data_IF_340104393028
#
_entry.id   IF_340104393028
#
_cell.length_a   1.000
_cell.length_b   1.000
_cell.length_c   1.000
_cell.angle_alpha   90.00
_cell.angle_beta   90.00
_cell.angle_gamma   90.00
#
_symmetry.space_group_name_H-M   'P 1'
#
loop_
_entity.id
_entity.type
_entity.pdbx_description
1 polymer ?
#
# COMPACT_ATOMS: atom_id res chain seq x y z
N UNK A 1 -0.15 -10.15 13.23
CA UNK A 1 0.28 -9.77 11.83
C UNK A 1 2.00 -9.41 12.25
N UNK A 2 2.86 -9.55 11.63
CA UNK A 2 4.28 -9.18 12.01
C UNK A 2 4.22 -7.66 11.13
N UNK A 3 4.33 -6.20 11.80
CA UNK A 3 5.08 -5.84 10.43
C UNK A 3 6.20 -6.08 9.78
N UNK A 4 6.73 -5.74 8.41
CA UNK A 4 7.90 -5.98 8.31
C UNK A 4 8.29 -4.62 7.04
N UNK A 5 9.63 -4.87 7.35
CA UNK A 5 10.53 -4.09 6.27
C UNK A 5 11.48 -4.04 5.56
N UNK A 6 11.97 -2.87 4.89
CA UNK A 6 12.54 -2.91 3.53
C UNK A 6 13.40 -4.40 3.46
N UNK A 7 13.71 -5.39 2.73
CA UNK A 7 14.45 -6.09 2.70
C UNK A 7 13.94 -7.17 3.84
N UNK A 8 13.56 -7.50 4.70
CA UNK A 8 12.83 -8.87 5.49
C UNK A 8 11.77 -9.75 4.96
N UNK A 9 11.92 -10.83 5.33
CA UNK A 9 11.06 -12.23 4.62
C UNK A 9 9.82 -11.51 5.04
N UNK A 10 8.41 -11.13 4.11
CA UNK A 10 6.88 -11.45 4.60
C UNK A 10 6.12 -12.45 5.10
N UNK A 11 5.52 -12.73 5.70
CA UNK A 11 4.48 -13.75 6.32
C UNK A 11 4.39 -14.87 4.82
N UNK A 12 4.54 -16.00 4.70
CA UNK A 12 4.19 -16.56 3.55
C UNK A 12 3.07 -16.75 2.32
N UNK A 13 2.09 -16.21 3.29
CA UNK A 13 0.61 -15.74 2.55
C UNK A 13 0.37 -15.01 1.53
N UNK A 14 2.05 -13.57 2.26
CA UNK A 14 1.67 -12.28 1.29
C UNK A 14 2.12 -12.37 0.10
N UNK A 15 1.10 -11.71 -1.00
CA UNK A 15 1.53 -11.65 -2.75
C UNK A 15 2.53 -10.49 -2.95
N UNK A 16 2.49 -9.48 -2.26
CA UNK A 16 3.69 -8.86 -2.07
C UNK A 16 4.61 -9.47 -1.53
N UNK A 17 5.72 -10.00 -2.20
CA UNK A 17 7.29 -10.41 -1.47
C UNK A 17 8.41 -9.49 -1.17
N UNK A 18 8.07 -7.94 -1.67
CA UNK A 18 9.41 -7.51 -1.71
C UNK A 18 8.67 -6.01 -2.02
N UNK A 19 9.27 -5.15 -0.65
CA UNK A 19 9.15 -3.51 -1.57
C UNK A 19 10.15 -2.74 -1.42
N UNK A 20 10.78 -1.24 -1.64
CA UNK A 20 11.97 -0.81 -1.52
C UNK A 20 10.98 0.85 -1.80
N UNK A 21 11.66 1.82 -0.96
CA UNK A 21 11.61 3.15 -0.99
C UNK A 21 12.55 3.79 -1.58
N UNK A 22 12.69 4.42 -2.87
CA UNK A 22 13.64 5.35 -3.43
C UNK A 22 13.17 6.47 -3.11
N UNK A 23 13.72 7.70 -2.63
CA UNK A 23 14.53 9.03 -2.68
C UNK A 23 15.27 9.84 -3.36
N UNK A 24 14.91 10.28 -4.64
CA UNK A 24 16.00 10.82 -5.59
C UNK A 24 16.14 12.17 -5.85
N UNK A 25 17.10 12.54 -6.18
CA UNK A 25 17.72 14.12 -6.62
C UNK A 25 17.23 14.34 -8.13
N UNK A 26 16.76 15.37 -8.68
CA UNK A 26 16.19 15.58 -10.11
C UNK A 26 17.58 15.50 -10.91
N UNK A 27 17.14 14.76 -11.60
CA UNK A 27 17.98 14.10 -12.98
C UNK A 27 18.66 13.07 -12.57
N UNK A 28 18.28 11.76 -11.17
CA UNK A 28 19.40 10.84 -11.44
C UNK A 28 18.42 9.81 -11.78
N UNK A 29 19.31 9.06 -12.39
CA UNK A 29 18.84 7.87 -13.41
C UNK A 29 19.37 6.36 -12.37
N UNK A 30 18.50 5.59 -12.24
CA UNK A 30 18.53 4.74 -11.69
C UNK A 30 18.48 3.14 -12.25
N UNK A 31 19.32 2.45 -12.79
CA UNK A 31 18.80 0.95 -13.62
C UNK A 31 18.44 -0.19 -12.89
N UNK A 32 17.58 -0.34 -12.79
CA UNK A 32 16.86 -1.45 -11.98
C UNK A 32 16.95 -3.03 -12.77
N UNK A 33 17.14 -3.93 -11.93
CA UNK A 33 16.84 -5.35 -12.18
C UNK A 33 15.24 -6.07 -11.92
N UNK A 34 14.92 -6.47 -12.38
CA UNK A 34 13.41 -7.74 -12.09
C UNK A 34 13.73 -7.88 -10.73
N UNK A 35 12.96 -8.59 -9.68
CA UNK A 35 13.17 -9.01 -8.55
C UNK A 35 12.08 -10.21 -8.10
N UNK A 36 10.79 -10.02 -8.83
CA UNK A 36 9.67 -11.11 -8.95
C UNK A 36 9.19 -10.71 -10.35
N UNK A 37 7.68 -11.97 -10.41
CA UNK A 37 7.44 -12.44 -11.28
C UNK A 37 6.53 -11.25 -11.73
N UNK A 38 6.07 -10.10 -10.62
CA UNK A 38 5.31 -9.12 -10.86
C UNK A 38 6.05 -7.76 -10.25
N UNK A 39 5.80 -7.17 -11.05
CA UNK A 39 6.51 -5.64 -10.31
C UNK A 39 5.67 -4.27 -10.77
N UNK A 40 5.53 -3.39 -9.95
CA UNK A 40 4.89 -1.88 -10.18
C UNK A 40 5.87 -0.76 -9.19
N UNK A 41 5.92 0.13 -9.94
CA UNK A 41 6.74 1.44 -9.95
C UNK A 41 5.42 2.41 -9.32
N UNK A 42 4.88 3.10 -8.27
CA UNK A 42 3.71 4.12 -7.98
C UNK A 42 5.09 5.49 -7.53
N UNK A 43 4.85 6.30 -8.00
CA UNK A 43 5.45 7.54 -7.72
C UNK A 43 4.65 8.14 -6.70
N UNK A 44 5.28 8.20 -5.40
CA UNK A 44 4.88 8.83 -4.23
C UNK A 44 4.97 10.30 -3.73
N UNK A 45 5.92 11.07 -4.78
CA UNK A 45 6.42 12.29 -4.57
C UNK A 45 6.84 12.57 -6.16
N UNK A 46 6.33 14.07 -6.59
CA UNK A 46 7.24 14.48 -7.68
C UNK A 46 6.70 13.38 -8.83
N UNK A 47 7.78 13.76 -9.32
CA UNK A 47 7.69 12.79 -11.26
C UNK A 47 8.87 11.78 -11.21
N UNK A 48 8.53 10.52 -12.16
CA UNK A 48 10.16 10.00 -12.56
C UNK A 48 9.23 9.66 -14.52
N UNK A 49 10.49 9.45 -14.81
CA UNK A 49 10.64 9.05 -16.22
C UNK A 49 10.45 7.20 -15.93
N UNK A 50 9.77 6.35 -16.32
CA UNK A 50 10.16 4.98 -16.55
C UNK A 50 10.36 4.16 -18.00
N UNK A 51 11.70 4.04 -18.26
CA UNK A 51 11.39 3.21 -19.54
C UNK A 51 11.87 1.19 -19.35
N UNK A 52 11.45 1.02 -20.66
CA UNK A 52 10.92 -0.37 -20.30
C UNK A 52 11.79 -0.66 -22.04
N UNK A 53 12.03 -1.98 -22.53
CA UNK A 53 12.02 -2.41 -23.61
C UNK A 53 10.87 -1.63 -24.38
N UNK A 54 9.89 -1.36 -23.94
CA UNK A 54 8.02 -1.12 -24.53
C UNK A 54 8.08 0.25 -24.66
N UNK A 55 9.25 0.77 -24.18
CA UNK A 55 8.79 2.08 -24.18
C UNK A 55 9.10 3.47 -23.07
N UNK A 56 8.69 4.49 -23.01
CA UNK A 56 8.45 5.33 -22.04
C UNK A 56 7.70 6.05 -21.62
N UNK A 57 7.06 6.04 -20.29
CA UNK A 57 6.28 6.42 -19.57
C UNK A 57 6.81 7.61 -18.43
N UNK A 58 6.21 9.25 -18.36
CA UNK A 58 5.94 9.82 -17.37
C UNK A 58 4.71 9.29 -15.89
N UNK A 59 5.60 9.08 -15.19
CA UNK A 59 4.92 9.07 -13.61
C UNK A 59 4.75 10.53 -12.68
N UNK A 60 3.59 10.81 -12.25
CA UNK A 60 3.53 11.77 -11.26
C UNK A 60 3.38 11.32 -10.04
N UNK A 61 3.01 11.72 -9.12
CA UNK A 61 2.65 11.91 -7.63
C UNK A 61 1.07 11.01 -7.26
N UNK A 62 0.90 9.60 -7.13
CA UNK A 62 -0.09 9.10 -7.47
C UNK A 62 -0.01 8.37 -8.25
N UNK A 63 0.52 8.68 -9.21
CA UNK A 63 0.60 7.21 -10.56
C UNK A 63 1.20 6.19 -11.04
N UNK A 64 1.13 5.21 -11.02
CA UNK A 64 1.68 3.33 -10.99
C UNK A 64 1.90 3.50 -12.73
N UNK A 65 2.94 2.25 -12.89
CA UNK A 65 2.91 1.57 -13.98
C UNK A 65 3.50 -0.13 -13.63
N UNK A 66 2.59 -0.72 -14.14
CA UNK A 66 3.10 -2.47 -14.03
C UNK A 66 3.71 -1.93 -14.82
N UNK A 67 4.89 -3.04 -14.76
CA UNK A 67 6.18 -3.35 -15.61
C UNK A 67 6.07 -4.37 -16.06
N UNK A 68 6.12 -4.69 -17.83
CA UNK A 68 5.93 -5.63 -18.57
C UNK A 68 7.44 -6.78 -17.89
N UNK A 69 7.07 -8.17 -18.47
CA UNK A 69 8.32 -9.12 -18.67
C UNK A 69 9.25 -9.20 -18.87
N UNK A 70 10.52 -7.67 -18.17
CA UNK A 70 11.59 -7.20 -18.97
C UNK A 70 12.91 -7.22 -17.87
N UNK A 71 13.68 -7.70 -18.20
CA UNK A 71 14.94 -8.18 -17.21
C UNK A 71 15.42 -6.95 -16.47
N UNK A 72 15.60 -6.04 -17.65
CA UNK A 72 15.55 -5.03 -16.52
C UNK A 72 14.87 -3.27 -17.40
N UNK A 73 15.33 -2.29 -16.61
CA UNK A 73 14.43 -1.35 -16.78
C UNK A 73 14.78 0.08 -16.14
N UNK A 74 14.72 1.98 -16.47
CA UNK A 74 15.28 2.26 -16.05
C UNK A 74 14.22 3.42 -15.56
N UNK A 75 14.30 4.14 -14.07
CA UNK A 75 13.44 5.33 -13.92
C UNK A 75 14.42 6.32 -13.94
N UNK A 76 14.34 7.41 -14.50
CA UNK A 76 14.72 9.02 -14.45
C UNK A 76 13.63 9.95 -13.55
N UNK A 77 14.66 10.17 -12.31
CA UNK A 77 13.93 11.38 -11.61
C UNK A 77 13.55 12.62 -12.39
N UNK A 78 12.39 13.02 -11.95
CA UNK A 78 12.07 14.16 -12.51
C UNK A 78 13.24 15.36 -11.97
N UNK A 79 13.06 17.26 -12.52
CA UNK A 79 13.98 17.91 -12.23
C UNK A 79 13.82 18.43 -11.40
N UNK A 80 12.59 17.84 -10.31
CA UNK A 80 12.62 18.56 -8.90
C UNK A 80 12.86 16.91 -7.87
N UNK A 81 13.03 16.09 -8.55
CA UNK A 81 13.32 14.68 -7.74
C UNK A 81 11.85 13.87 -8.05
N UNK A 82 11.86 13.00 -7.33
CA UNK A 82 11.14 11.38 -7.40
C UNK A 82 11.01 11.22 -6.14
N UNK A 83 9.82 10.61 -5.33
CA UNK A 83 9.76 9.53 -4.59
C UNK A 83 9.22 8.37 -5.33
N UNK A 84 9.79 7.07 -5.10
CA UNK A 84 8.73 6.18 -5.93
C UNK A 84 9.00 4.93 -5.15
N UNK A 85 7.90 4.17 -4.49
CA UNK A 85 7.69 2.86 -4.02
C UNK A 85 7.74 1.78 -5.38
N UNK A 86 8.99 0.66 -5.10
CA UNK A 86 8.74 0.06 -6.19
C UNK A 86 8.19 -1.73 -5.24
N UNK A 87 7.18 -2.45 -6.15
CA UNK A 87 6.46 -3.46 -5.47
C UNK A 87 6.79 -4.39 -6.24
N UNK A 88 6.83 -5.68 -5.83
CA UNK A 88 7.69 -7.01 -6.20
C UNK A 88 6.99 -7.97 -5.39
N UNK A 89 6.54 -9.07 -6.51
CA UNK A 89 5.73 -9.89 -5.69
C UNK A 89 5.06 -10.81 -7.01
N UNK A 90 3.75 -11.65 -6.34
CA UNK A 90 3.08 -12.65 -7.50
C UNK A 90 1.59 -12.47 -7.39
N UNK A 91 1.07 -11.36 -7.42
CA UNK A 91 -0.31 -11.02 -7.47
C UNK A 91 -0.73 -11.31 -9.15
N UNK A 92 -2.10 -11.68 -9.02
CA UNK A 92 -2.94 -11.83 -10.29
C UNK A 92 -3.14 -10.53 -11.21
N UNK A 93 -3.75 -10.74 -12.00
CA UNK A 93 -4.34 -9.37 -13.27
C UNK A 93 -5.69 -8.97 -12.50
N UNK A 94 -6.42 -9.11 -12.18
CA UNK A 94 -7.49 -8.93 -11.33
C UNK A 94 -7.01 -8.28 -9.41
N UNK A 95 -6.52 -6.83 -9.51
CA UNK A 95 -6.16 -6.43 -8.63
C UNK A 95 -7.62 -5.37 -8.33
N UNK A 96 -7.16 -5.22 -6.92
CA UNK A 96 -7.79 -3.92 -6.17
C UNK A 96 -7.18 -2.41 -6.51
N UNK A 97 -7.19 -1.45 -5.37
CA UNK A 97 -6.65 -0.24 -6.28
C UNK A 97 -5.05 -0.04 -5.12
N UNK A 98 -4.32 0.54 -5.89
CA UNK A 98 -2.95 1.31 -5.18
C UNK A 98 -2.89 2.61 -5.71
N UNK A 99 -2.56 3.09 -4.47
CA UNK A 99 -1.90 4.69 -4.56
C UNK A 99 -1.16 4.80 -3.23
N UNK A 100 -1.67 6.13 -2.85
CA UNK A 100 -1.28 6.91 -1.64
C UNK A 100 -2.39 7.91 -0.63
N UNK A 101 -2.32 7.64 0.44
CA UNK A 101 -3.15 8.09 1.46
C UNK A 101 -2.46 8.72 2.36
N UNK A 102 -3.12 10.09 3.00
CA UNK A 102 -2.63 10.76 4.15
C UNK A 102 -3.76 10.68 5.27
N UNK A 103 -2.95 10.57 6.65
CA UNK A 103 -3.87 10.57 7.65
C UNK A 103 -3.08 11.78 8.62
N UNK A 104 -4.02 12.19 9.72
CA UNK A 104 -4.04 13.60 10.39
C UNK A 104 -5.04 13.18 11.42
N UNK A 105 -4.80 13.23 12.83
CA UNK A 105 -5.81 13.69 13.64
C UNK A 105 -7.03 14.79 13.60
N UNK A 106 -8.18 14.52 13.72
CA UNK A 106 -8.85 15.86 13.33
C UNK A 106 -10.12 15.98 15.05
N UNK A 107 -10.19 17.27 15.02
CA UNK A 107 -11.31 17.52 16.32
C UNK A 107 -12.61 16.25 16.16
N UNK A 108 -13.34 16.33 15.10
CA UNK A 108 -14.65 15.78 14.93
C UNK A 108 -14.84 14.75 13.49
N UNK A 109 -14.10 13.37 13.84
CA UNK A 109 -13.75 12.50 13.14
C UNK A 109 -15.19 12.06 12.21
N UNK A 110 -14.77 11.95 10.99
CA UNK A 110 -16.22 11.09 10.08
C UNK A 110 -15.84 9.92 9.77
N UNK A 111 -16.60 9.39 10.24
CA UNK A 111 -16.34 7.98 10.29
C UNK A 111 -17.61 6.88 9.43
N UNK A 112 -17.41 6.73 8.56
CA UNK A 112 -18.23 6.39 7.45
C UNK A 112 -18.28 4.65 7.37
N UNK A 113 -17.37 3.99 8.05
CA UNK A 113 -16.75 2.99 8.49
C UNK A 113 -17.65 1.57 9.26
N UNK A 114 -18.03 0.88 9.50
CA UNK A 114 -18.05 -0.36 10.88
C UNK A 114 -18.11 0.19 12.32
N UNK A 115 -19.01 0.07 12.93
CA UNK A 115 -18.34 0.33 14.58
C UNK A 115 -17.61 0.04 14.96
N UNK A 116 -16.48 0.46 15.53
CA UNK A 116 -15.74 0.20 16.44
C UNK A 116 -15.56 0.45 18.14
N UNK A 117 -14.81 -0.28 18.65
CA UNK A 117 -14.93 0.09 20.12
C UNK A 117 -13.94 0.66 20.77
N UNK A 118 -12.63 1.08 20.04
CA UNK A 118 -11.90 1.43 20.42
C UNK A 118 -12.15 2.87 19.93
N UNK A 119 -11.01 3.83 20.92
CA UNK A 119 -11.29 5.33 20.85
C UNK A 119 -10.38 5.91 19.36
N UNK A 120 -11.05 6.77 18.70
CA UNK A 120 -10.54 6.87 17.36
C UNK A 120 -10.43 8.66 17.04
N UNK A 121 -9.49 9.21 16.09
CA UNK A 121 -9.09 10.55 16.18
C UNK A 121 -8.79 10.65 14.73
N UNK A 122 -9.12 9.78 14.21
CA UNK A 122 -8.69 10.23 12.25
C UNK A 122 -10.07 9.86 11.72
N UNK A 123 -10.44 10.14 10.61
CA UNK A 123 -11.30 10.09 9.45
C UNK A 123 -11.29 8.83 8.56
N UNK A 124 -10.59 7.89 8.66
CA UNK A 124 -9.86 6.56 8.27
C UNK A 124 -10.91 5.57 8.81
N UNK A 125 -11.60 5.01 7.94
CA UNK A 125 -12.52 4.68 8.17
C UNK A 125 -12.20 2.84 8.44
N UNK A 126 -12.82 2.05 9.49
CA UNK A 126 -12.91 0.88 9.89
C UNK A 126 -13.84 -0.28 8.67
N UNK A 127 -12.95 -0.65 7.80
CA UNK A 127 -13.91 -1.35 6.41
C UNK A 127 -12.68 -2.77 6.07
N UNK A 128 -12.86 -3.21 5.42
CA UNK A 128 -12.55 -4.54 4.58
C UNK A 128 -12.01 -4.58 3.49
N UNK A 129 -11.60 -5.62 3.06
CA UNK A 129 -11.57 -5.91 1.55
C UNK A 129 -11.37 -7.53 1.03
N UNK A 130 -12.12 -7.84 -0.70
CA UNK A 130 -12.20 -8.84 -0.94
C UNK A 130 -10.29 -9.68 -1.40
N UNK A 131 -9.99 -8.57 -1.08
CA UNK A 131 -8.03 -9.23 -1.55
C UNK A 131 -7.44 -8.63 -0.17
N UNK A 132 -5.69 -9.17 -0.30
CA UNK A 132 -4.98 -8.60 0.69
C UNK A 132 -4.22 -7.36 0.60
N UNK A 133 -4.10 -6.25 1.26
CA UNK A 133 -3.67 -4.99 1.35
C UNK A 133 -2.87 -4.95 1.74
N UNK A 134 -2.04 -3.69 1.36
CA UNK A 134 -0.44 -3.45 2.21
C UNK A 134 -0.65 -1.88 2.54
N UNK A 135 -0.15 -1.76 3.67
CA UNK A 135 0.02 -0.16 3.93
C UNK A 135 1.21 -0.02 4.53
N UNK A 136 1.69 0.51 3.46
CA UNK A 136 3.52 0.93 3.60
C UNK A 136 3.57 2.36 3.60
N UNK A 137 4.41 2.82 5.26
CA UNK A 137 4.71 3.63 5.95
C UNK A 137 5.73 4.70 5.36
N UNK A 138 5.24 5.80 4.71
CA UNK A 138 6.24 6.49 3.96
C UNK A 138 6.90 7.67 5.11
N UNK A 139 5.84 8.35 6.06
CA UNK A 139 6.04 9.64 6.51
C UNK A 139 4.95 8.97 7.41
N UNK A 140 5.48 9.36 9.08
CA UNK A 140 4.84 9.56 10.57
C UNK A 140 4.35 8.72 11.26
N UNK A 141 4.20 8.78 12.19
CA UNK A 141 3.59 7.74 13.19
C UNK A 141 2.48 7.23 13.33
N UNK A 142 2.17 6.16 13.56
CA UNK A 142 0.23 5.69 14.10
C UNK A 142 0.10 4.42 14.31
N UNK A 143 -1.26 4.14 14.95
CA UNK A 143 -1.34 2.94 15.40
C UNK A 143 -2.83 2.28 13.89
N UNK A 144 -2.24 1.56 13.47
CA UNK A 144 -3.48 0.36 12.88
C UNK A 144 -3.71 -0.24 13.65
N UNK A 145 -5.37 -0.83 12.94
CA UNK A 145 -5.67 -1.92 13.58
C UNK A 145 -6.05 -3.27 12.51
N UNK A 146 -5.79 -4.05 13.20
CA UNK A 146 -6.73 -5.65 11.80
C UNK A 146 -7.21 -6.33 12.97
N UNK A 147 -8.07 -6.68 12.78
CA UNK A 147 -8.79 -7.34 13.36
C UNK A 147 -9.06 -6.88 14.69
N UNK A 148 -8.72 -7.68 15.72
CA UNK A 148 -8.48 -6.94 17.23
C UNK A 148 -7.07 -6.69 17.73
N UNK A 149 -5.83 -6.86 16.38
CA UNK A 149 -4.65 -6.49 16.84
C UNK A 149 -4.20 -5.31 16.62
N UNK A 150 -4.06 -4.28 17.84
CA UNK A 150 -3.26 -2.57 17.21
C UNK A 150 -1.77 -2.88 17.55
N UNK A 151 -1.18 -2.26 16.06
CA UNK A 151 -0.01 -1.96 16.13
C UNK A 151 0.40 -0.73 15.83
N UNK A 152 1.20 -0.49 16.76
CA UNK A 152 1.99 0.67 16.37
C UNK A 152 3.26 0.86 14.90
N UNK A 153 3.09 1.77 13.95
CA UNK A 153 3.71 1.84 12.99
C UNK A 153 4.18 3.17 12.72
N UNK A 154 5.59 3.45 11.97
CA UNK A 154 6.53 4.32 11.68
C UNK A 154 7.01 4.31 10.33
N UNK A 155 7.57 5.58 9.33
CA UNK A 155 8.14 5.73 8.01
C UNK A 155 9.14 4.16 8.30
N UNK A 156 8.61 3.49 6.92
CA UNK A 156 9.73 2.40 6.67
C UNK A 156 8.76 1.10 7.26
N UNK A 157 7.49 0.89 7.81
CA UNK A 157 6.64 -0.47 7.96
C UNK A 157 5.89 -0.66 6.97
N UNK A 158 6.15 -2.02 6.83
CA UNK A 158 4.65 -2.25 6.05
C UNK A 158 4.26 -2.94 6.69
N UNK A 159 2.36 -2.94 6.62
CA UNK A 159 1.43 -3.32 7.74
C UNK A 159 0.81 -4.29 6.46
N UNK A 160 0.55 -5.79 6.53
CA UNK A 160 -0.23 -6.78 5.64
C UNK A 160 -0.95 -6.47 6.61
N UNK A 161 -2.39 -7.02 5.60
CA UNK A 161 -3.78 -6.88 5.82
C UNK A 161 -4.57 -7.93 4.94
N UNK A 162 -4.46 -9.49 5.61
CA UNK A 162 -5.66 -10.11 4.85
C UNK A 162 -6.83 -9.72 4.41
N UNK A 163 -7.26 -10.62 3.34
CA UNK A 163 -8.45 -11.01 2.92
C UNK A 163 -9.41 -10.46 4.06
N UNK A 164 -10.46 -10.42 3.54
CA UNK A 164 -11.52 -9.75 4.69
C UNK A 164 -11.42 -9.33 5.93
N UNK A 165 -10.22 -9.16 6.70
CA UNK A 165 -10.06 -8.55 8.05
C UNK A 165 -10.64 -7.25 8.18
N UNK A 166 -10.84 -6.18 8.85
CA UNK A 166 -11.48 -4.93 8.98
C UNK A 166 -9.97 -5.11 9.38
N UNK A 167 -9.77 -3.43 9.38
CA UNK A 167 -8.30 -2.50 9.41
C UNK A 167 -8.85 -1.07 9.33
N UNK A 168 -8.23 -0.50 10.40
CA UNK A 168 -8.63 0.93 10.42
C UNK A 168 -6.95 1.73 11.27
N UNK A 169 -6.98 2.94 10.75
CA UNK A 169 -6.16 3.82 11.28
C UNK A 169 -6.59 4.84 12.62
N UNK A 170 -6.71 4.66 14.24
CA UNK A 170 -7.46 5.14 14.57
C UNK A 170 -6.85 6.18 15.46
N UNK A 171 -5.29 6.21 14.99
CA UNK A 171 -4.89 7.34 15.98
C UNK A 171 -3.65 7.71 15.42
N UNK A 172 -3.15 8.83 15.00
CA UNK A 172 -1.77 9.14 14.48
C UNK A 172 -1.04 10.12 15.39
N UNK A 173 0.32 9.54 15.28
CA UNK A 173 1.50 10.49 16.58
C UNK A 173 1.89 11.73 15.61
N UNK A 174 2.58 11.66 14.60
CA UNK A 174 3.01 12.25 13.62
C UNK A 174 1.65 12.46 12.40
N UNK A 175 1.67 13.29 11.41
CA UNK A 175 0.92 13.34 10.29
C UNK A 175 1.57 12.29 9.38
N UNK A 176 0.67 11.33 9.02
CA UNK A 176 1.19 9.95 8.16
C UNK A 176 0.67 10.60 6.83
N UNK A 177 1.63 9.74 6.13
CA UNK A 177 1.56 9.43 4.62
C UNK A 177 2.32 7.96 4.35
N UNK A 178 0.89 7.30 3.53
CA UNK A 178 1.46 5.84 3.25
C UNK A 178 0.96 5.59 1.84
N UNK A 179 1.28 4.51 1.00
CA UNK A 179 0.69 3.73 0.39
C UNK A 179 0.53 2.32 0.66
N UNK A 180 -0.87 2.35 -0.09
CA UNK A 180 -1.91 1.49 -0.38
C UNK A 180 -1.33 0.29 -1.28
N UNK A 181 -1.67 -0.81 -1.25
CA UNK A 181 -1.79 -1.85 -2.40
C UNK A 181 -2.46 -2.65 -2.34
N UNK A 182 -3.64 -2.49 -2.69
CA UNK A 182 -4.72 -3.83 -3.07
C UNK A 182 -4.33 -4.92 -3.86
N UNK A 183 -4.08 -6.39 -3.56
CA UNK A 183 -3.83 -7.24 -4.37
C UNK A 183 -4.89 -8.32 -5.26
N UNK A 184 -4.58 -9.27 -5.22
CA UNK A 184 -5.54 -9.91 -6.55
C UNK A 184 -6.58 -9.93 -5.43
N UNK A 185 -8.30 -9.74 -5.99
CA UNK A 185 -9.46 -9.71 -5.87
C UNK A 185 -9.64 -11.04 -5.93
N UNK A 186 -10.82 -11.63 -4.98
CA UNK A 186 -10.91 -12.68 -4.62
C UNK A 186 -12.11 -12.73 -3.94
N UNK A 187 -13.26 -13.77 -4.01
CA UNK A 187 -14.45 -14.37 -3.83
C UNK A 187 -15.27 -13.43 -4.76
N UNK A 188 -16.07 -12.21 -3.77
CA UNK A 188 -17.33 -11.52 -5.05
C UNK A 188 -16.39 -10.17 -5.54
N UNK A 189 -14.77 -10.43 -5.96
CA UNK A 189 -14.34 -9.64 -6.71
C UNK A 189 -14.92 -7.71 -6.73
N UNK A 190 -15.04 -7.69 -5.41
CA UNK A 190 -15.88 -6.18 -5.09
C UNK A 190 -14.12 -5.20 -4.82
N UNK A 191 -13.94 -4.35 -5.35
CA UNK A 191 -13.38 -2.73 -5.38
C UNK A 191 -13.28 -2.67 -4.47
N UNK A 192 -12.76 -1.83 -3.61
CA UNK A 192 -12.74 -0.51 -2.78
C UNK A 192 -13.17 -1.13 -1.51
N UNK A 193 -13.28 0.32 -0.61
CA UNK A 193 -14.00 -0.04 0.78
C UNK A 193 -15.06 -0.82 1.21
N UNK A 194 -15.52 -2.57 1.65
CA UNK A 194 -16.43 -2.92 2.23
C UNK A 194 -16.82 -2.67 3.78
N UNK A 195 -18.18 -2.38 4.06
CA UNK A 195 -18.86 -2.68 5.30
C UNK A 195 -19.82 -3.73 5.41
N UNK A 196 -19.63 -4.40 6.73
CA UNK A 196 -20.70 -5.14 6.97
C UNK A 196 -22.13 -4.66 6.87
N UNK A 197 -22.55 -3.29 7.31
CA UNK A 197 -23.54 -2.92 7.21
C UNK A 197 -24.40 -2.18 5.66
N UNK A 198 -22.83 -2.44 4.72
CA UNK A 198 -23.53 -2.79 3.52
C UNK A 198 -23.20 -2.93 2.51
N UNK A 199 -22.27 -3.89 2.56
CA UNK A 199 -21.72 -4.83 1.88
C UNK A 199 -22.10 -6.63 1.98
N UNK A 200 -22.69 -6.75 3.30
CA UNK A 200 -22.25 -7.91 3.93
C UNK A 200 -21.52 -8.15 4.97
N UNK A 201 -21.38 -8.93 6.10
CA UNK A 201 -20.26 -9.36 6.91
C UNK A 201 -19.14 -10.23 6.34
N UNK A 202 -18.36 -9.69 6.56
CA UNK A 202 -16.97 -9.82 6.02
C UNK A 202 -16.44 -11.50 6.80
N UNK A 203 -15.60 -11.36 6.17
CA UNK A 203 -15.44 -12.89 5.86
C UNK A 203 -13.42 -13.63 6.32
N UNK A 204 -12.73 -12.92 7.49
CA UNK A 204 -11.66 -13.02 7.29
C UNK A 204 -10.97 -13.97 6.67
N UNK A 205 -10.02 -14.20 6.18
CA UNK A 205 -9.24 -15.42 5.92
C UNK A 205 -8.11 -15.25 7.22
N UNK A 206 -8.38 -16.72 8.11
CA UNK A 206 -7.63 -16.80 9.49
C UNK A 206 -6.34 -17.15 9.13
N UNK A 207 -5.79 -17.47 8.03
CA UNK A 207 -3.96 -18.00 8.16
C UNK A 207 -3.74 -16.61 7.82
N UNK A 208 -4.04 -15.26 7.21
CA UNK A 208 -3.56 -14.18 6.72
C UNK A 208 -3.65 -13.03 7.47
N UNK A 209 -3.19 -13.50 9.06
CA UNK A 209 -3.39 -12.15 9.66
C UNK A 209 -2.12 -12.56 11.09
#
# INVERSE_FOLDING_TARGET
MPVFHEGETPPAWCELERFSIADTVGGTISEERRRAGKERVLVTRGSAQVHTSGGSQVLRDGQFLDLPVVDTWTVIAGPRGAQFARLSGRWDNDLGGCGTFQAQNVEAPVDVGDPVTYPKTTSIDSHYHDCDEYWIVLQGAGTVVVGDRHMKVAAGDCVPIGMGHHHDLPLVVEPLKAVYFETTLQREKRVGHLWNHTHGQAHPAPERI
#
